data_IF_546026272712
#
_entry.id   IF_546026272712
#
_cell.length_a   1.000
_cell.length_b   1.000
_cell.length_c   1.000
_cell.angle_alpha   90.00
_cell.angle_beta   90.00
_cell.angle_gamma   90.00
#
_symmetry.space_group_name_H-M   'P 1'
#
loop_
_entity.id
_entity.type
_entity.pdbx_description
1 polymer ?
#
# COMPACT_ATOMS: atom_id res chain seq x y z
N UNK A 1 15.61 -18.82 23.95
CA UNK A 1 15.00 -18.99 25.44
C UNK A 1 13.97 -17.28 24.97
N UNK A 2 12.94 -17.22 24.79
CA UNK A 2 11.63 -16.31 24.68
C UNK A 2 11.01 -15.83 25.68
N UNK A 3 11.47 -15.28 26.65
CA UNK A 3 10.83 -14.88 28.23
C UNK A 3 9.40 -14.61 27.44
N UNK A 4 8.46 -15.64 27.89
CA UNK A 4 6.85 -15.01 27.66
C UNK A 4 6.55 -14.09 28.82
N UNK A 5 6.78 -12.90 28.80
CA UNK A 5 6.31 -11.85 29.79
C UNK A 5 4.94 -12.04 29.55
N UNK A 6 4.48 -12.81 30.85
CA UNK A 6 3.02 -12.49 31.29
C UNK A 6 2.06 -11.09 31.14
N UNK A 7 1.53 -11.17 29.73
CA UNK A 7 0.55 -10.34 29.92
C UNK A 7 -0.66 -9.88 30.95
N UNK A 8 -0.39 -9.14 31.51
CA UNK A 8 -1.44 -8.75 32.28
C UNK A 8 -2.69 -7.85 31.70
N UNK A 9 -3.92 -8.49 32.25
CA UNK A 9 -4.92 -7.58 31.60
C UNK A 9 -4.65 -6.14 31.75
N UNK A 10 -5.00 -5.60 30.90
CA UNK A 10 -5.38 -4.01 30.81
C UNK A 10 -6.57 -3.51 31.57
N UNK A 11 -7.07 -3.50 32.52
CA UNK A 11 -8.01 -2.97 33.52
C UNK A 11 -8.47 -2.06 32.86
N UNK A 12 -7.60 -0.91 32.68
CA UNK A 12 -7.56 0.25 32.38
C UNK A 12 -7.92 0.62 30.70
N UNK A 13 -8.44 1.49 30.38
CA UNK A 13 -8.65 1.69 28.89
C UNK A 13 -7.66 2.96 28.47
N UNK A 14 -6.81 2.39 27.16
CA UNK A 14 -5.65 2.74 26.72
C UNK A 14 -5.88 3.06 25.27
N UNK A 15 -5.22 4.78 25.27
CA UNK A 15 -5.29 5.89 24.47
C UNK A 15 -4.14 5.73 23.92
N UNK A 16 -4.08 5.29 22.47
CA UNK A 16 -2.32 5.20 21.94
C UNK A 16 -2.48 5.63 20.44
N UNK A 17 -1.75 5.53 19.90
CA UNK A 17 -1.37 5.75 18.06
C UNK A 17 -1.17 4.81 17.45
N UNK A 18 -1.48 4.78 16.29
CA UNK A 18 -1.96 3.42 15.47
C UNK A 18 -1.97 1.87 16.10
N UNK A 19 -2.94 1.34 16.93
CA UNK A 19 -2.58 0.40 17.63
C UNK A 19 -2.57 -0.89 17.61
N UNK A 20 -2.89 -1.02 15.57
CA UNK A 20 -2.07 -1.97 15.10
C UNK A 20 -1.11 -2.50 14.78
N UNK A 21 -0.13 -1.42 15.75
CA UNK A 21 1.27 -1.74 15.31
C UNK A 21 2.12 -2.19 16.61
N UNK A 22 0.71 -2.16 17.48
CA UNK A 22 0.81 -2.67 19.03
C UNK A 22 0.37 -3.79 19.68
N UNK A 23 -0.85 -4.51 18.72
CA UNK A 23 -1.31 -5.25 19.84
C UNK A 23 -0.30 -6.95 19.78
N UNK A 24 1.47 -6.90 18.92
CA UNK A 24 2.50 -7.68 19.48
C UNK A 24 2.68 -7.62 20.88
N UNK A 25 2.26 -6.72 21.40
CA UNK A 25 2.39 -6.26 23.00
C UNK A 25 0.96 -6.29 23.61
N UNK A 26 0.23 -5.93 23.34
CA UNK A 26 -0.99 -5.73 23.97
C UNK A 26 -2.24 -6.67 23.83
N UNK A 27 -2.72 -6.64 24.93
CA UNK A 27 -4.23 -8.29 25.08
C UNK A 27 -4.79 -7.48 23.74
N UNK A 28 -5.17 -8.20 23.22
CA UNK A 28 -6.13 -8.56 22.09
C UNK A 28 -7.27 -8.87 22.10
N UNK A 29 -8.16 -9.78 23.26
CA UNK A 29 -8.91 -10.78 22.96
C UNK A 29 -10.14 -9.91 22.96
N UNK A 30 -10.24 -8.62 22.56
CA UNK A 30 -10.94 -7.32 22.45
C UNK A 30 -10.65 -6.04 22.05
N UNK A 31 -11.11 -4.90 21.52
CA UNK A 31 -10.84 -3.65 21.07
C UNK A 31 -11.25 -2.42 22.01
N UNK A 32 -12.30 -3.03 22.28
CA UNK A 32 -13.21 -1.67 23.37
C UNK A 32 -12.35 -1.21 24.70
N UNK A 33 -11.11 -1.51 25.15
CA UNK A 33 -10.31 -1.25 26.21
C UNK A 33 -9.51 -0.03 25.21
N UNK A 34 -9.54 -0.17 23.60
CA UNK A 34 -8.29 0.76 23.04
C UNK A 34 -9.36 2.00 22.41
N UNK A 35 -8.22 3.13 22.55
CA UNK A 35 -8.92 4.18 21.41
C UNK A 35 -7.35 4.78 20.84
N UNK A 36 -7.77 4.48 19.03
CA UNK A 36 -6.58 4.60 18.10
C UNK A 36 -6.69 6.25 18.01
N UNK A 37 -5.70 7.38 18.32
CA UNK A 37 -5.75 8.78 17.72
C UNK A 37 -6.27 8.88 16.56
N UNK A 38 -5.08 8.06 15.42
CA UNK A 38 -4.51 7.89 14.64
C UNK A 38 -6.33 7.20 13.20
N UNK A 39 -7.20 6.51 13.89
CA UNK A 39 -8.18 6.10 13.33
C UNK A 39 -9.15 7.28 13.69
N UNK A 40 -9.26 7.85 14.57
CA UNK A 40 -10.20 9.08 15.06
C UNK A 40 -9.82 10.31 14.31
N UNK A 41 -8.77 10.53 14.38
CA UNK A 41 -8.29 11.69 13.08
C UNK A 41 -8.29 11.61 11.57
N UNK A 42 -8.29 10.03 11.38
CA UNK A 42 -9.01 10.02 10.06
C UNK A 42 -10.23 10.20 9.46
N UNK A 43 -10.84 9.68 10.80
CA UNK A 43 -12.57 9.78 10.36
C UNK A 43 -13.19 11.45 9.97
N UNK A 44 -12.22 11.59 11.03
CA UNK A 44 -12.93 13.15 11.20
C UNK A 44 -12.29 14.13 10.03
N UNK A 45 -11.13 13.74 9.28
CA UNK A 45 -10.94 14.55 7.94
C UNK A 45 -9.96 13.55 7.19
N UNK A 46 -10.46 12.32 6.20
CA UNK A 46 -10.09 11.42 5.41
C UNK A 46 -9.15 12.02 4.14
N UNK A 47 -9.70 13.59 3.77
CA UNK A 47 -8.73 13.83 2.70
C UNK A 47 -7.16 14.91 3.26
N UNK A 48 -7.02 14.42 4.45
CA UNK A 48 -5.34 14.73 5.04
C UNK A 48 -4.78 13.38 4.31
N UNK A 49 -3.24 14.37 4.36
CA UNK A 49 -2.31 13.43 3.70
C UNK A 49 -1.18 12.77 4.54
N UNK A 50 -1.25 13.52 6.63
CA UNK A 50 -0.61 13.01 7.18
C UNK A 50 -1.17 13.26 8.17
N UNK A 51 -1.18 12.36 9.71
CA UNK A 51 -1.94 11.88 10.66
C UNK A 51 -0.61 11.77 11.94
N UNK A 52 0.59 12.10 11.64
CA UNK A 52 1.68 12.05 12.76
C UNK A 52 0.98 12.27 13.88
N UNK A 53 1.81 12.25 15.22
CA UNK A 53 1.39 12.89 16.26
C UNK A 53 1.20 13.64 16.23
N UNK A 54 2.80 15.19 15.48
CA UNK A 54 2.57 16.24 15.56
C UNK A 54 1.72 17.04 14.91
N UNK A 55 1.21 16.27 14.06
CA UNK A 55 -0.08 17.11 13.45
C UNK A 55 -1.12 17.26 14.13
N UNK A 56 -1.58 15.54 14.68
CA UNK A 56 -2.83 15.80 15.45
C UNK A 56 -2.51 16.29 16.73
N UNK A 57 -1.99 16.40 17.89
CA UNK A 57 -1.20 17.61 18.27
C UNK A 57 -2.04 19.02 17.73
N UNK A 58 -1.29 19.75 17.01
CA UNK A 58 -1.18 20.72 16.22
C UNK A 58 -2.58 20.95 16.16
N UNK A 59 -3.59 20.31 15.30
CA UNK A 59 -4.78 20.15 15.22
C UNK A 59 -5.87 20.25 16.08
N UNK A 60 -5.84 19.84 17.09
CA UNK A 60 -6.80 19.21 17.59
C UNK A 60 -6.35 19.81 19.10
N UNK A 61 -4.78 20.39 19.43
CA UNK A 61 -4.70 21.01 21.07
C UNK A 61 -4.35 22.14 20.64
N UNK A 62 -4.17 22.72 19.42
CA UNK A 62 -3.38 23.78 19.57
C UNK A 62 -1.94 23.73 19.98
N UNK A 63 -1.13 22.65 20.01
CA UNK A 63 0.34 22.25 20.37
C UNK A 63 0.94 22.19 19.12
N UNK A 64 2.25 22.92 19.44
CA UNK A 64 3.43 22.36 18.55
C UNK A 64 4.42 21.71 19.08
N UNK A 65 4.84 20.25 18.58
CA UNK A 65 5.70 19.53 18.87
C UNK A 65 6.73 19.35 18.01
N UNK A 66 8.08 18.19 18.34
CA UNK A 66 8.85 18.23 17.21
C UNK A 66 8.40 16.94 16.46
N UNK A 67 8.08 16.93 15.31
CA UNK A 67 8.16 16.22 14.01
C UNK A 67 8.81 15.24 13.85
N UNK A 68 8.52 13.56 13.14
CA UNK A 68 9.98 12.69 13.33
C UNK A 68 10.60 13.11 12.32
N UNK A 69 10.65 13.95 11.16
CA UNK A 69 11.26 14.86 10.10
C UNK A 69 12.83 15.42 10.45
N UNK A 70 12.20 16.32 11.96
CA UNK A 70 13.25 16.64 12.63
C UNK A 70 13.99 16.56 13.53
N UNK A 71 13.65 15.11 14.26
CA UNK A 71 14.09 14.52 15.41
C UNK A 71 14.72 13.73 14.88
N UNK A 72 14.37 12.58 13.88
CA UNK A 72 15.14 11.93 13.12
C UNK A 72 15.97 12.12 12.18
N UNK A 73 15.73 13.28 11.36
CA UNK A 73 15.86 13.48 9.61
C UNK A 73 16.05 12.24 8.67
N UNK A 74 16.99 11.76 8.43
CA UNK A 74 17.48 11.00 7.52
C UNK A 74 17.59 9.17 8.62
N UNK A 75 17.64 9.43 10.00
CA UNK A 75 18.21 8.02 10.94
C UNK A 75 16.74 7.07 11.27
N UNK A 76 17.22 5.96 11.40
CA UNK A 76 16.19 5.01 11.26
C UNK A 76 16.21 5.38 13.44
N UNK A 77 15.49 4.50 13.87
CA UNK A 77 14.49 4.83 15.58
C UNK A 77 15.72 4.24 15.73
N UNK A 78 16.33 3.02 15.83
CA UNK A 78 17.60 2.27 16.47
C UNK A 78 18.43 2.90 16.37
N UNK A 79 18.94 3.60 15.42
CA UNK A 79 19.94 4.62 15.30
C UNK A 79 19.84 5.77 15.82
N UNK A 80 18.60 6.38 16.13
CA UNK A 80 19.12 7.98 17.08
C UNK A 80 18.83 7.25 19.11
N UNK A 81 18.27 5.98 18.65
CA UNK A 81 18.03 5.24 20.38
C UNK A 81 19.43 5.07 20.61
N UNK A 82 20.73 4.53 19.82
CA UNK A 82 21.88 4.38 20.05
C UNK A 82 22.37 5.23 20.41
N UNK A 83 22.38 6.46 19.40
CA UNK A 83 23.42 7.80 19.22
C UNK A 83 22.82 8.84 20.37
N UNK A 84 21.46 9.25 20.71
CA UNK A 84 20.58 10.00 20.96
C UNK A 84 19.43 9.64 21.89
N UNK A 85 20.25 8.67 22.79
CA UNK A 85 18.71 7.90 23.50
C UNK A 85 17.96 8.88 24.34
N UNK A 86 18.16 10.18 24.61
CA UNK A 86 17.40 11.50 25.25
C UNK A 86 16.54 11.25 24.47
N UNK A 87 16.71 11.86 23.01
CA UNK A 87 15.75 12.29 22.19
C UNK A 87 15.27 11.28 21.64
N UNK A 88 15.19 10.49 21.70
CA UNK A 88 14.56 9.09 21.38
C UNK A 88 13.10 8.92 22.55
N UNK A 89 13.72 8.80 23.71
CA UNK A 89 12.56 8.89 24.31
C UNK A 89 11.98 9.92 24.80
N UNK A 90 12.16 11.09 24.62
CA UNK A 90 11.25 12.17 24.24
C UNK A 90 10.56 12.45 22.91
N UNK A 91 10.33 12.37 21.64
CA UNK A 91 9.71 11.52 21.17
C UNK A 91 8.60 10.58 20.89
N UNK A 92 9.12 9.57 21.60
CA UNK A 92 7.96 8.46 21.93
C UNK A 92 7.25 9.35 22.97
N UNK A 93 7.61 9.74 24.36
CA UNK A 93 7.16 10.27 25.16
C UNK A 93 5.76 11.13 24.83
N UNK A 94 6.11 11.99 23.85
CA UNK A 94 5.60 12.86 23.58
C UNK A 94 4.04 12.08 22.45
N UNK A 95 4.58 11.41 21.70
CA UNK A 95 3.57 10.31 21.36
C UNK A 95 2.46 9.53 22.08
N UNK A 96 2.83 9.39 23.24
CA UNK A 96 1.78 8.91 24.04
C UNK A 96 1.25 9.85 24.84
N UNK A 97 2.02 11.00 24.89
CA UNK A 97 1.32 11.93 25.52
C UNK A 97 -0.04 12.88 25.05
N UNK A 98 0.17 13.01 23.36
CA UNK A 98 -0.66 13.36 22.64
C UNK A 98 -1.59 12.52 22.37
N UNK A 99 -1.57 11.07 22.25
CA UNK A 99 -2.49 9.89 22.88
C UNK A 99 -3.25 10.18 24.04
N UNK A 100 -3.45 10.72 24.82
CA UNK A 100 -3.87 10.38 26.09
C UNK A 100 -4.71 12.05 25.83
N UNK A 101 -4.19 13.42 25.49
CA UNK A 101 -4.25 14.21 25.57
C UNK A 101 -5.77 14.46 24.60
N UNK A 102 -5.40 14.02 23.71
CA UNK A 102 -6.06 13.75 22.32
C UNK A 102 -7.21 13.58 22.63
N UNK A 103 -7.18 12.43 23.21
CA UNK A 103 -8.28 11.21 23.28
C UNK A 103 -9.71 11.85 23.29
N UNK A 104 -10.09 12.88 24.60
CA UNK A 104 -11.56 13.59 24.90
C UNK A 104 -11.95 13.93 23.89
N UNK A 105 -10.94 15.24 23.34
CA UNK A 105 -10.98 16.08 21.95
C UNK A 105 -11.63 15.24 20.85
N UNK A 106 -11.05 14.45 20.38
CA UNK A 106 -11.47 13.18 19.60
C UNK A 106 -12.76 12.60 19.72
N UNK A 107 -12.71 12.16 20.74
CA UNK A 107 -14.09 11.54 21.24
C UNK A 107 -15.49 12.46 21.09
N UNK A 108 -15.17 13.69 21.43
CA UNK A 108 -16.08 14.76 21.47
C UNK A 108 -16.40 15.21 20.11
N UNK A 109 -15.46 15.27 19.30
CA UNK A 109 -15.23 15.61 17.83
C UNK A 109 -16.02 14.19 17.03
N UNK A 110 -15.89 13.40 17.42
CA UNK A 110 -16.26 12.21 16.46
C UNK A 110 -18.23 11.81 17.24
N UNK A 111 -18.21 12.24 17.95
CA UNK A 111 -19.91 11.92 18.74
C UNK A 111 -20.80 13.59 18.51
N UNK A 112 -19.75 14.30 17.99
CA UNK A 112 -20.91 15.34 17.14
C UNK A 112 -20.63 15.25 16.01
N UNK A 113 -20.52 15.00 15.49
CA UNK A 113 -20.03 14.59 14.00
C UNK A 113 -21.10 12.98 13.58
N UNK A 114 -21.88 12.15 14.54
CA UNK A 114 -22.44 10.78 15.01
C UNK A 114 -20.82 9.83 14.34
N UNK A 115 -19.78 9.93 14.61
CA UNK A 115 -19.33 8.49 13.80
C UNK A 115 -18.52 7.96 15.13
N UNK A 116 -19.21 8.03 16.03
CA UNK A 116 -18.63 7.49 17.31
C UNK A 116 -18.96 5.93 17.60
N UNK A 117 -20.35 5.53 16.62
CA UNK A 117 -20.41 4.19 16.34
C UNK A 117 -19.55 3.52 15.30
N UNK A 118 -19.29 4.10 14.06
CA UNK A 118 -18.32 4.13 13.24
C UNK A 118 -16.90 3.88 13.56
N UNK A 119 -16.84 4.51 14.40
CA UNK A 119 -15.55 4.52 15.46
C UNK A 119 -15.22 2.73 16.38
N UNK A 120 -16.16 2.46 17.01
CA UNK A 120 -16.25 1.86 18.36
C UNK A 120 -16.35 0.50 17.47
N UNK A 121 -17.85 0.33 16.78
CA UNK A 121 -18.09 -0.90 16.25
C UNK A 121 -17.54 -1.48 14.75
N UNK A 122 -17.06 -0.69 14.40
CA UNK A 122 -16.42 -1.36 12.87
C UNK A 122 -14.94 -1.10 12.93
N UNK A 123 -14.18 0.10 12.98
CA UNK A 123 -12.86 0.37 12.76
C UNK A 123 -11.91 0.11 13.92
N UNK A 124 -12.59 0.09 15.17
CA UNK A 124 -11.12 -0.10 16.02
C UNK A 124 -11.70 -1.85 15.48
N UNK A 125 -12.34 -2.40 15.80
CA UNK A 125 -12.48 -4.40 15.35
C UNK A 125 -11.74 -4.32 14.31
N UNK A 126 -12.01 -4.14 13.23
CA UNK A 126 -11.20 -4.18 11.95
C UNK A 126 -9.60 -3.54 11.93
N UNK A 127 -9.26 -2.89 12.77
CA UNK A 127 -7.88 -2.29 13.25
C UNK A 127 -7.35 -3.92 13.67
N UNK A 128 -7.89 -4.82 14.16
CA UNK A 128 -7.58 -6.33 14.98
C UNK A 128 -8.02 -7.30 13.90
N UNK A 129 -8.66 -7.12 13.06
CA UNK A 129 -8.74 -7.93 11.41
C UNK A 129 -7.43 -7.80 11.03
N UNK A 130 -7.36 -6.80 10.67
CA UNK A 130 -6.04 -6.58 9.25
C UNK A 130 -5.16 -6.71 10.29
N UNK A 131 -4.53 -6.71 11.98
CA UNK A 131 -3.41 -7.33 12.78
C UNK A 131 -3.52 -8.46 12.01
N UNK A 132 -4.61 -9.36 12.34
CA UNK A 132 -4.46 -11.00 12.41
C UNK A 132 -4.34 -11.45 10.36
N UNK A 133 -4.88 -10.45 9.51
CA UNK A 133 -4.30 -10.75 8.33
C UNK A 133 -2.67 -10.62 7.78
N UNK A 134 -2.85 -9.72 8.39
CA UNK A 134 -1.15 -9.52 7.98
C UNK A 134 -0.26 -10.53 9.02
N UNK A 135 -0.24 -11.02 10.30
CA UNK A 135 0.38 -11.87 10.77
C UNK A 135 -0.47 -13.47 10.18
N UNK A 136 -0.99 -13.95 9.73
CA UNK A 136 -1.46 -14.53 9.01
C UNK A 136 -0.64 -14.81 7.67
N UNK A 137 -0.16 -13.74 6.77
CA UNK A 137 -0.32 -13.49 5.59
C UNK A 137 -0.47 -14.57 4.41
N UNK A 138 -0.17 -14.96 3.69
CA UNK A 138 -0.79 -15.50 2.42
C UNK A 138 0.14 -16.60 1.35
N UNK A 139 0.62 -17.95 1.61
CA UNK A 139 1.60 -18.64 1.56
C UNK A 139 1.61 -18.61 -0.14
N UNK A 140 2.96 -18.55 -0.93
CA UNK A 140 3.26 -18.49 -1.98
C UNK A 140 4.26 -19.56 -2.68
N UNK A 141 3.85 -20.17 -4.11
CA UNK A 141 4.79 -21.22 -4.26
C UNK A 141 5.71 -20.60 -4.69
N UNK A 142 7.07 -20.58 -4.25
CA UNK A 142 8.33 -19.50 -4.68
C UNK A 142 9.03 -20.15 -5.77
N UNK A 143 9.29 -21.26 -5.98
CA UNK A 143 9.31 -21.83 -6.98
C UNK A 143 8.85 -21.37 -8.79
N UNK A 144 7.47 -21.90 -8.75
CA UNK A 144 6.60 -21.58 -9.39
C UNK A 144 6.19 -20.12 -9.75
N UNK A 145 6.51 -18.92 -8.78
CA UNK A 145 6.90 -17.60 -9.63
C UNK A 145 7.81 -17.49 -9.87
N UNK A 146 9.35 -18.01 -9.26
CA UNK A 146 10.45 -17.98 -10.03
C UNK A 146 10.36 -18.72 -11.58
N UNK A 147 9.59 -19.73 -11.83
CA UNK A 147 9.23 -20.22 -13.13
C UNK A 147 8.66 -19.54 -14.17
N UNK A 148 7.53 -18.66 -13.37
CA UNK A 148 6.74 -17.76 -14.28
C UNK A 148 7.74 -16.48 -14.88
N UNK A 149 8.51 -15.76 -14.10
CA UNK A 149 9.15 -15.09 -14.02
C UNK A 149 10.37 -15.28 -15.45
N UNK A 150 11.29 -16.84 -14.81
CA UNK A 150 12.14 -16.98 -16.09
C UNK A 150 11.64 -16.98 -17.53
N UNK A 151 9.94 -17.61 -17.36
CA UNK A 151 9.10 -17.91 -19.00
C UNK A 151 9.11 -16.34 -19.23
N UNK A 152 9.19 -15.40 -18.57
CA UNK A 152 8.89 -13.89 -19.33
C UNK A 152 10.01 -13.43 -20.33
N UNK A 153 11.18 -14.11 -19.78
CA UNK A 153 12.74 -13.61 -20.31
C UNK A 153 13.21 -13.77 -21.82
N UNK A 154 12.96 -14.92 -22.47
CA UNK A 154 12.81 -14.67 -23.46
C UNK A 154 12.03 -14.14 -24.76
N UNK A 155 10.84 -13.87 -23.68
CA UNK A 155 10.43 -12.77 -25.08
C UNK A 155 9.91 -11.74 -24.65
N UNK A 156 10.52 -10.81 -23.82
CA UNK A 156 11.18 -9.41 -23.33
C UNK A 156 12.69 -9.34 -24.34
N UNK A 157 13.38 -10.41 -24.53
CA UNK A 157 14.61 -10.23 -25.09
C UNK A 157 14.39 -10.31 -26.25
N UNK A 158 13.26 -10.83 -27.12
CA UNK A 158 12.79 -10.98 -28.83
C UNK A 158 12.02 -9.86 -28.66
N UNK A 159 11.32 -8.91 -27.84
CA UNK A 159 11.13 -7.92 -28.08
C UNK A 159 11.52 -6.23 -27.98
N UNK A 160 12.85 -6.91 -27.39
CA UNK A 160 14.21 -5.56 -26.95
C UNK A 160 14.48 -5.10 -28.47
N UNK A 161 15.26 -6.56 -28.70
CA UNK A 161 15.90 -7.10 -30.29
C UNK A 161 15.11 -6.14 -31.31
N UNK A 162 13.63 -6.79 -31.41
CA UNK A 162 13.21 -6.01 -32.61
C UNK A 162 12.50 -4.82 -32.83
N UNK A 163 12.23 -4.55 -31.11
CA UNK A 163 12.33 -2.94 -31.21
C UNK A 163 13.04 -2.09 -31.67
N UNK A 164 14.23 -2.17 -31.28
CA UNK A 164 15.29 -1.61 -31.65
C UNK A 164 15.97 -1.79 -32.85
N UNK A 165 15.74 -2.91 -33.64
CA UNK A 165 15.43 -3.03 -35.25
C UNK A 165 15.05 -2.50 -35.79
N UNK A 166 13.72 -2.01 -35.13
CA UNK A 166 12.28 -1.16 -35.83
C UNK A 166 12.85 0.20 -35.78
N UNK A 167 13.50 0.50 -34.96
CA UNK A 167 14.06 2.10 -34.75
C UNK A 167 15.64 2.11 -35.30
N UNK A 168 16.18 1.60 -35.32
CA UNK A 168 17.06 1.75 -36.31
C UNK A 168 18.39 1.97 -34.89
N UNK A 169 18.53 2.04 -33.55
CA UNK A 169 18.93 2.85 -33.08
C UNK A 169 18.52 2.01 -31.55
N UNK A 170 19.32 1.99 -30.74
CA UNK A 170 20.18 1.10 -29.24
C UNK A 170 18.93 2.07 -28.51
N UNK A 171 18.08 2.09 -26.81
CA UNK A 171 17.93 3.05 -26.22
C UNK A 171 16.91 2.19 -25.36
N UNK A 172 16.94 3.22 -24.02
CA UNK A 172 16.09 2.04 -23.09
C UNK A 172 14.67 2.49 -22.99
N UNK A 173 14.04 1.45 -23.53
CA UNK A 173 12.65 1.40 -23.82
C UNK A 173 12.20 1.82 -22.72
N UNK A 174 12.41 1.28 -21.13
CA UNK A 174 11.29 1.81 -20.00
C UNK A 174 11.87 3.17 -19.69
N UNK A 175 12.68 4.07 -20.28
CA UNK A 175 13.26 5.46 -20.01
C UNK A 175 11.79 6.14 -21.21
N UNK A 176 10.92 7.22 -20.59
CA UNK A 176 9.82 7.74 -21.21
C UNK A 176 10.34 8.60 -22.07
N UNK A 177 11.40 9.49 -21.67
CA UNK A 177 12.34 10.82 -22.33
C UNK A 177 12.86 10.10 -23.69
N UNK A 178 13.61 8.93 -23.30
CA UNK A 178 14.40 8.21 -25.08
C UNK A 178 13.27 7.70 -26.02
N UNK A 179 12.11 7.43 -25.01
CA UNK A 179 11.42 6.52 -25.86
C UNK A 179 10.43 7.40 -26.63
N UNK A 180 10.40 8.50 -26.23
CA UNK A 180 9.46 10.01 -26.52
C UNK A 180 10.46 10.56 -27.71
N UNK A 181 11.80 10.86 -27.92
CA UNK A 181 12.68 11.15 -28.48
C UNK A 181 12.30 10.04 -29.73
N UNK A 182 12.48 8.82 -29.52
CA UNK A 182 12.95 7.93 -30.86
C UNK A 182 11.00 7.78 -31.73
N UNK A 183 10.16 7.39 -30.85
CA UNK A 183 9.05 7.70 -31.61
C UNK A 183 8.74 8.82 -32.40
N UNK A 184 8.86 10.26 -31.85
CA UNK A 184 8.18 11.22 -31.98
C UNK A 184 9.03 11.96 -33.17
N UNK A 185 10.61 11.84 -32.79
CA UNK A 185 11.44 12.42 -33.47
C UNK A 185 12.17 12.19 -34.62
N UNK A 186 12.69 10.90 -33.90
CA UNK A 186 13.70 10.29 -34.70
C UNK A 186 12.84 9.47 -36.06
N UNK A 187 11.68 8.52 -35.49
CA UNK A 187 10.70 7.83 -36.10
C UNK A 187 9.70 8.42 -36.95
N UNK A 188 9.46 10.14 -36.35
CA UNK A 188 8.55 10.91 -36.71
C UNK A 188 7.32 10.69 -36.66
N UNK A 189 6.86 9.60 -35.52
CA UNK A 189 5.20 8.92 -35.67
C UNK A 189 4.72 10.55 -35.72
N UNK A 190 3.51 10.48 -35.52
CA UNK A 190 1.71 11.52 -35.81
C UNK A 190 1.61 10.98 -34.21
N UNK A 191 1.29 12.46 -33.90
CA UNK A 191 0.54 12.46 -32.84
C UNK A 191 1.05 12.04 -31.51
N UNK A 192 2.08 12.82 -31.25
CA UNK A 192 3.10 12.30 -29.71
C UNK A 192 2.24 14.06 -29.13
N UNK A 193 2.19 13.54 -28.07
CA UNK A 193 1.42 14.88 -26.94
C UNK A 193 2.87 15.39 -26.20
N UNK A 194 3.01 16.35 -26.35
CA UNK A 194 4.49 17.24 -25.59
C UNK A 194 3.83 17.39 -24.67
N UNK A 195 4.33 17.74 -23.24
CA UNK A 195 4.59 17.81 -21.95
C UNK A 195 5.09 18.73 -21.73
N UNK A 196 5.57 18.99 -20.68
CA UNK A 196 6.35 19.74 -19.64
C UNK A 196 7.91 19.59 -19.93
N UNK A 197 8.29 17.97 -19.97
CA UNK A 197 9.20 17.50 -19.85
C UNK A 197 9.30 16.02 -20.78
N UNK A 198 8.94 16.55 -21.92
CA UNK A 198 9.11 15.63 -23.20
C UNK A 198 7.84 15.14 -23.78
N UNK A 199 7.76 13.86 -24.88
CA UNK A 199 6.71 13.63 -25.27
C UNK A 199 6.16 12.20 -24.04
N UNK A 200 4.50 12.68 -24.31
CA UNK A 200 3.86 11.54 -22.94
C UNK A 200 4.15 10.39 -24.43
N UNK A 201 4.66 9.17 -23.38
CA UNK A 201 4.73 7.28 -24.02
C UNK A 201 3.67 7.14 -22.55
N UNK A 202 2.63 7.69 -21.94
CA UNK A 202 1.82 7.02 -21.70
C UNK A 202 0.88 5.72 -22.35
N UNK A 203 0.44 4.66 -21.72
CA UNK A 203 -0.65 3.48 -22.66
C UNK A 203 -1.27 4.16 -23.24
N UNK A 204 -1.96 5.48 -22.97
CA UNK A 204 -3.50 5.84 -23.55
C UNK A 204 -3.05 6.55 -24.59
N UNK A 205 -1.57 7.11 -24.49
CA UNK A 205 -1.19 7.49 -25.95
C UNK A 205 -0.56 6.47 -27.23
N UNK A 206 -0.04 5.63 -26.69
CA UNK A 206 0.16 4.80 -27.52
C UNK A 206 -0.28 3.49 -27.88
N UNK A 207 -1.83 3.39 -26.98
CA UNK A 207 -2.53 2.68 -27.74
C UNK A 207 -3.61 2.84 -28.67
N UNK A 208 -3.84 4.07 -29.01
CA UNK A 208 -3.79 4.86 -30.41
C UNK A 208 -3.13 4.89 -31.23
N UNK A 209 -1.56 4.63 -30.90
CA UNK A 209 -1.10 4.37 -32.25
C UNK A 209 -0.63 2.73 -32.69
N UNK A 210 -0.57 2.03 -31.88
CA UNK A 210 -0.41 0.91 -31.89
C UNK A 210 -1.40 0.04 -32.96
N UNK A 211 -2.35 0.30 -33.34
CA UNK A 211 -3.04 -0.25 -34.45
C UNK A 211 -2.18 -0.18 -36.07
N UNK A 212 -1.92 1.08 -35.97
CA UNK A 212 -0.83 1.74 -37.28
C UNK A 212 0.46 1.68 -37.18
N UNK A 213 0.79 1.51 -36.03
CA UNK A 213 2.43 1.15 -36.11
C UNK A 213 3.25 0.22 -35.21
N UNK A 214 3.28 -1.49 -35.88
CA UNK A 214 3.97 -2.49 -35.07
C UNK A 214 4.88 -1.96 -34.02
N UNK A 215 6.14 -1.49 -34.08
CA UNK A 215 6.65 -1.06 -32.89
C UNK A 215 6.15 -0.58 -31.83
N UNK A 216 4.78 0.04 -31.80
CA UNK A 216 4.14 0.37 -30.52
C UNK A 216 3.54 -0.35 -29.98
N UNK A 217 3.06 -1.29 -30.56
CA UNK A 217 2.38 -2.69 -30.24
C UNK A 217 2.93 -3.52 -29.30
N UNK A 218 4.37 -3.32 -30.13
CA UNK A 218 5.81 -4.50 -29.18
C UNK A 218 6.30 -3.70 -28.13
N UNK A 219 6.55 -2.43 -27.90
CA UNK A 219 6.89 -1.65 -26.94
C UNK A 219 5.57 -1.82 -25.77
N UNK A 220 4.38 -1.57 -26.09
CA UNK A 220 3.58 -1.94 -25.28
C UNK A 220 3.43 -3.43 -24.50
N UNK A 221 3.54 -4.05 -25.37
CA UNK A 221 3.89 -5.58 -24.87
C UNK A 221 5.18 -6.02 -23.56
N UNK A 222 6.50 -5.19 -24.37
CA UNK A 222 7.66 -5.30 -24.01
C UNK A 222 7.31 -4.47 -22.19
N UNK A 223 6.65 -3.22 -22.37
CA UNK A 223 6.72 -2.89 -21.02
C UNK A 223 5.77 -3.51 -20.03
N UNK A 224 4.56 -4.04 -20.81
CA UNK A 224 3.29 -4.96 -20.15
C UNK A 224 4.44 -5.92 -19.24
N UNK A 225 5.18 -6.91 -19.91
CA UNK A 225 6.48 -8.14 -20.01
C UNK A 225 7.39 -7.78 -18.92
N UNK A 226 7.99 -6.41 -18.96
CA UNK A 226 8.92 -6.14 -18.12
C UNK A 226 8.11 -5.51 -16.20
N UNK A 227 7.25 -4.97 -16.76
CA UNK A 227 6.16 -4.81 -15.54
C UNK A 227 5.96 -5.91 -14.70
N UNK A 228 5.36 -7.00 -15.26
CA UNK A 228 5.05 -8.28 -14.87
C UNK A 228 6.00 -9.03 -14.08
N UNK A 229 7.25 -8.94 -14.84
CA UNK A 229 8.33 -9.67 -14.28
C UNK A 229 9.34 -8.82 -13.22
N UNK A 230 9.77 -7.45 -13.57
CA UNK A 230 10.66 -7.01 -12.20
C UNK A 230 9.42 -6.60 -10.85
N UNK A 231 8.05 -6.44 -11.14
CA UNK A 231 7.23 -5.61 -10.14
C UNK A 231 6.54 -7.01 -8.89
N UNK A 232 5.88 -7.75 -10.46
CA UNK A 232 5.17 -9.35 -9.84
C UNK A 232 6.02 -10.33 -9.59
N UNK A 233 6.88 -11.10 -10.33
CA UNK A 233 7.60 -11.64 -10.32
C UNK A 233 8.52 -11.85 -9.60
N UNK A 234 9.99 -10.99 -9.89
CA UNK A 234 11.13 -10.60 -8.97
C UNK A 234 10.81 -10.27 -7.88
N UNK A 235 9.67 -8.42 -7.71
CA UNK A 235 9.16 -7.73 -6.47
C UNK A 235 8.53 -8.78 -5.40
N UNK A 236 7.79 -9.72 -5.72
CA UNK A 236 7.29 -10.52 -4.33
C UNK A 236 7.95 -11.48 -4.18
N UNK A 237 8.92 -12.04 -4.98
CA UNK A 237 9.70 -12.91 -4.35
C UNK A 237 10.64 -12.21 -3.49
N UNK A 238 10.76 -11.19 -2.95
CA UNK A 238 11.91 -10.04 -2.00
C UNK A 238 10.92 -10.52 -1.01
N UNK A 239 9.78 -10.69 -0.88
CA UNK A 239 8.45 -10.45 0.21
C UNK A 239 8.30 -11.46 0.72
N UNK A 240 8.70 -12.64 0.05
CA UNK A 240 8.39 -14.16 0.42
C UNK A 240 9.25 -14.18 2.05
N UNK A 241 9.03 -14.60 3.42
CA UNK A 241 9.59 -14.64 4.09
C UNK A 241 10.10 -15.90 4.53
N UNK A 242 10.56 -16.36 5.82
CA UNK A 242 11.03 -17.51 5.97
C UNK A 242 9.95 -19.35 6.21
N UNK A 243 9.00 -18.66 6.50
CA UNK A 243 7.51 -19.37 6.70
C UNK A 243 7.05 -20.04 5.38
N UNK A 244 7.73 -19.20 4.00
CA UNK A 244 6.89 -19.35 2.60
C UNK A 244 5.47 -18.59 2.02
N UNK A 245 5.45 -17.07 3.16
CA UNK A 245 4.62 -16.11 3.06
C UNK A 245 4.74 -14.72 2.97
N UNK A 246 3.49 -14.38 2.18
CA UNK A 246 3.61 -12.45 2.11
C UNK A 246 2.70 -12.33 2.93
N UNK A 247 3.87 -11.26 3.94
CA UNK A 247 2.89 -10.67 5.25
C UNK A 247 2.65 -9.23 4.20
N UNK A 248 1.77 -8.75 3.39
CA UNK A 248 1.64 -7.01 3.52
C UNK A 248 0.89 -6.24 4.48
N UNK A 249 1.50 -5.29 3.95
CA UNK A 249 0.86 -4.38 5.73
C UNK A 249 -0.51 -3.67 4.88
N UNK A 250 -1.63 -3.72 5.50
CA UNK A 250 -3.20 -3.25 5.33
C UNK A 250 -3.11 -2.10 5.59
N UNK A 251 -3.24 -1.11 5.05
CA UNK A 251 -3.59 0.47 5.87
C UNK A 251 -5.37 0.59 5.58
N UNK A 252 -5.36 1.29 6.69
CA UNK A 252 -6.84 1.21 7.10
C UNK A 252 -6.85 3.04 6.94
N UNK A 253 -6.12 3.83 7.03
CA UNK A 253 -6.13 5.63 7.80
C UNK A 253 -5.57 6.30 5.92
N UNK A 254 -5.32 5.53 5.12
CA UNK A 254 -4.54 6.41 3.46
C UNK A 254 -5.51 6.65 2.50
N UNK A 255 -6.91 6.00 2.23
CA UNK A 255 -7.51 6.34 1.36
C UNK A 255 -8.38 6.98 1.39
N UNK A 256 -9.29 8.12 1.05
CA UNK A 256 -9.91 9.43 1.24
C UNK A 256 -11.89 8.49 0.88
N UNK A 257 -11.32 7.17 0.94
CA UNK A 257 -13.01 6.38 0.44
C UNK A 257 -13.35 5.75 1.72
N UNK A 258 -12.59 5.31 2.99
CA UNK A 258 -12.40 4.10 4.03
C UNK A 258 -12.02 3.09 3.05
N UNK A 259 -11.34 2.71 1.82
CA UNK A 259 -10.85 1.44 1.48
C UNK A 259 -9.81 1.65 2.16
N UNK A 260 -9.58 -0.25 2.21
CA UNK A 260 -7.84 -0.47 2.70
C UNK A 260 -7.36 -0.52 1.65
N UNK A 261 -5.50 -0.18 1.83
CA UNK A 261 -5.00 -0.09 0.64
C UNK A 261 -4.01 -1.31 1.29
N UNK A 262 -3.17 -2.00 0.41
CA UNK A 262 -2.25 -2.60 0.70
C UNK A 262 -0.52 -2.27 -0.16
N UNK A 263 0.55 -2.43 1.10
CA UNK A 263 1.84 -2.00 0.89
C UNK A 263 2.41 -2.69 1.64
N UNK A 264 3.58 -2.90 0.67
CA UNK A 264 4.74 -3.83 0.99
C UNK A 264 4.90 -5.22 1.09
N UNK A 265 4.56 -5.56 0.16
CA UNK A 265 4.08 -5.42 -1.26
C UNK A 265 2.60 -4.54 -1.04
N UNK A 266 2.09 -4.47 -2.66
CA UNK A 266 0.97 -4.07 -2.93
C UNK A 266 0.54 -4.97 -3.79
N UNK A 267 -0.19 -6.06 -2.88
CA UNK A 267 -1.15 -7.51 -3.44
C UNK A 267 -2.32 -6.78 -3.87
N UNK A 268 -2.86 -5.86 -4.32
CA UNK A 268 -4.07 -5.32 -4.80
C UNK A 268 -4.12 -4.94 -6.23
N UNK A 269 -2.99 -4.75 -6.79
CA UNK A 269 -2.74 -4.47 -8.13
C UNK A 269 -1.98 -5.36 -9.19
N UNK A 270 -2.10 -7.19 -8.60
CA UNK A 270 -1.88 -7.83 -8.93
C UNK A 270 -2.83 -8.09 -10.55
N UNK A 271 -2.13 -7.88 -11.82
CA UNK A 271 -3.29 -8.38 -13.22
C UNK A 271 -4.15 -9.08 -12.86
N UNK A 272 -5.13 -8.73 -13.43
CA UNK A 272 -6.43 -9.76 -14.24
C UNK A 272 -6.86 -10.19 -15.03
N UNK A 273 -6.79 -8.63 -15.95
CA UNK A 273 -7.04 -8.55 -17.33
C UNK A 273 -6.26 -9.47 -18.47
N UNK A 274 -5.14 -9.67 -18.09
CA UNK A 274 -3.96 -10.29 -18.93
C UNK A 274 -4.07 -11.64 -18.47
N UNK A 275 -3.64 -12.80 -19.41
CA UNK A 275 -3.60 -14.15 -18.95
C UNK A 275 -2.76 -14.70 -18.09
N UNK A 276 -1.49 -14.13 -18.63
CA UNK A 276 -0.57 -13.67 -17.69
C UNK A 276 -0.48 -13.29 -16.63
N UNK A 277 -1.07 -12.19 -16.43
CA UNK A 277 -1.32 -11.81 -15.08
C UNK A 277 -2.18 -12.72 -14.33
N UNK A 278 -3.16 -13.67 -14.95
CA UNK A 278 -3.52 -14.60 -14.17
C UNK A 278 -2.79 -15.53 -13.77
N UNK A 279 -1.68 -16.24 -14.61
CA UNK A 279 -1.28 -16.98 -14.26
C UNK A 279 -0.25 -16.82 -12.99
N UNK A 280 0.28 -15.29 -12.26
CA UNK A 280 0.55 -14.91 -11.13
C UNK A 280 -0.28 -15.15 -9.98
N UNK A 281 -1.17 -14.61 -10.32
CA UNK A 281 -2.28 -15.51 -8.97
C UNK A 281 -2.62 -17.06 -8.83
N UNK A 282 -1.90 -17.99 -9.53
CA UNK A 282 -1.94 -19.26 -9.28
C UNK A 282 -0.90 -19.17 -8.25
N UNK A 283 0.30 -19.06 -8.34
CA UNK A 283 1.09 -18.68 -7.24
C UNK A 283 0.85 -18.92 -5.61
N UNK A 284 -0.47 -17.93 -5.78
CA UNK A 284 -1.10 -17.84 -4.55
C UNK A 284 -1.69 -19.25 -3.50
N UNK A 285 -1.70 -20.01 -2.94
CA UNK A 285 -2.12 -20.94 -2.24
C UNK A 285 -2.55 -21.03 -0.99
N UNK A 286 -3.72 -21.66 -0.63
CA UNK A 286 -4.10 -21.65 0.85
C UNK A 286 -3.43 -22.33 1.46
N UNK A 287 -2.86 -22.24 2.91
CA UNK A 287 -2.50 -23.48 4.18
C UNK A 287 -2.77 -24.86 3.96
N UNK A 288 -2.41 -25.63 3.71
CA UNK A 288 -2.14 -27.27 4.24
C UNK A 288 -3.88 -27.27 4.91
N UNK A 289 -4.38 -28.22 4.15
CA UNK A 289 -6.08 -28.11 5.15
C UNK A 289 -7.13 -27.36 4.83
N UNK A 290 -6.77 -25.83 4.13
CA UNK A 290 -7.71 -24.70 4.06
C UNK A 290 -7.53 -24.53 2.47
N UNK A 291 -9.12 -23.85 2.54
CA UNK A 291 -9.36 -23.64 0.89
C UNK A 291 -9.50 -22.09 0.91
N UNK A 292 -9.25 -21.54 0.19
CA UNK A 292 -9.56 -20.04 -0.40
C UNK A 292 -11.10 -20.14 -0.59
N UNK A 293 -11.93 -18.79 0.36
CA UNK A 293 -13.42 -18.66 0.13
C UNK A 293 -13.38 -17.23 -0.41
N UNK A 294 -13.96 -16.97 -1.50
CA UNK A 294 -14.08 -15.34 -2.07
C UNK A 294 -15.49 -15.18 -1.97
N UNK A 295 -15.80 -14.12 -1.12
CA UNK A 295 -17.35 -13.58 -1.31
C UNK A 295 -17.65 -11.75 -1.03
N UNK A 296 -18.17 -11.23 -2.55
CA UNK A 296 -18.32 -10.15 -2.40
C UNK A 296 -19.86 -9.66 -2.66
N UNK A 297 -19.87 -8.19 -2.56
CA UNK A 297 -21.20 -7.77 -2.43
C UNK A 297 -21.81 -7.39 -3.79
N UNK A 298 -22.56 -8.06 -4.34
CA UNK A 298 -22.80 -7.24 -5.70
C UNK A 298 -23.39 -6.24 -6.04
N UNK A 299 -22.95 -5.10 -6.72
CA UNK A 299 -23.40 -4.11 -6.93
C UNK A 299 -23.70 -3.19 -5.77
N UNK A 300 -22.58 -2.91 -4.80
CA UNK A 300 -22.39 -2.54 -3.50
C UNK A 300 -22.91 -1.10 -3.93
N UNK A 301 -21.82 -0.58 -4.63
CA UNK A 301 -22.32 1.06 -4.75
C UNK A 301 -23.50 1.62 -5.36
N UNK A 302 -24.16 0.30 -6.36
CA UNK A 302 -25.59 1.20 -6.51
C UNK A 302 -26.54 1.06 -5.62
N UNK A 303 -26.48 -0.38 -4.53
CA UNK A 303 -27.27 0.01 -3.64
C UNK A 303 -27.11 1.46 -2.20
N UNK A 304 -25.60 1.51 -2.11
CA UNK A 304 -25.64 3.01 -1.67
C UNK A 304 -26.23 3.64 -2.01
N UNK A 305 -26.02 4.01 -3.39
CA UNK A 305 -26.92 5.18 -4.23
C UNK A 305 -28.18 5.11 -4.31
N UNK A 306 -28.71 4.08 -4.17
CA UNK A 306 -30.18 3.90 -4.16
C UNK A 306 -30.50 4.42 -2.66
N UNK A 307 -29.88 4.15 -1.27
CA UNK A 307 -30.32 4.21 -0.23
C UNK A 307 -30.33 5.76 0.12
N UNK A 308 -29.03 6.55 -0.44
CA UNK A 308 -28.63 7.73 -0.26
C UNK A 308 -29.50 9.02 -0.93
N UNK A 309 -30.24 8.13 -2.41
CA UNK A 309 -31.29 9.12 -3.52
C UNK A 309 -32.59 8.65 -2.56
N UNK A 310 -32.81 7.76 -1.88
CA UNK A 310 -34.42 7.19 -1.56
C UNK A 310 -35.04 6.37 -2.57
N UNK A 311 -34.36 6.03 -3.22
CA UNK A 311 -35.12 5.67 -4.78
C UNK A 311 -34.94 3.34 -4.09
#
# INVERSE_FOLDING_TARGET
MKRQRSRQPCRNFLATFDVKRQYDYLDHSGTEQYFDILIAAYLLNPLKNDYDPESIASEHLGIMIQGKAEVFGKRSFRTLLSEERKKAAEYTCYGAWVSVKCRKVLEDKLEAAGMKRLMNEMEMPLSLVLYDMQKEGVAVRREELKSYGDALVARIEELEHAIHEQAGVDFNINSPKQLGEVLFETMQIPGGKKTKTGYSTAADVLEKLSADYPIVRDILEYRGLTKLKSTYADGLAAFIEADGRIHTNFNQTITATGRISSTEPNLQNIPMRMELGRKIRKVFVPRGGYEFMDADYSQIELRVLAHCSGD
#
